data_IF_315356627577
#
_entry.id   IF_315356627577
#
_cell.length_a   1.000
_cell.length_b   1.000
_cell.length_c   1.000
_cell.angle_alpha   90.00
_cell.angle_beta   90.00
_cell.angle_gamma   90.00
#
_symmetry.space_group_name_H-M   'P 1'
#
loop_
_entity.id
_entity.type
_entity.pdbx_description
1 polymer ?
#
# COMPACT_ATOMS: atom_id res chain seq x y z
N UNK A 1 30.75 -6.79 1.44
CA UNK A 1 29.48 -6.89 2.26
C UNK A 1 28.78 -5.03 2.02
N UNK A 2 29.63 -4.11 1.38
CA UNK A 2 28.98 -2.94 1.30
C UNK A 2 28.16 -2.59 0.42
N UNK A 3 27.78 -3.03 -0.73
CA UNK A 3 26.64 -2.82 -2.02
C UNK A 3 25.67 -3.23 -1.60
N UNK A 4 25.63 -4.30 -0.39
CA UNK A 4 24.09 -4.46 -0.34
C UNK A 4 23.11 -4.04 0.52
N UNK A 5 23.38 -2.69 0.92
CA UNK A 5 22.39 -2.17 2.09
C UNK A 5 21.86 -1.10 1.33
N UNK A 6 22.21 -0.25 -0.03
CA UNK A 6 22.20 0.88 -0.44
C UNK A 6 20.27 1.09 -0.57
N UNK A 7 19.62 0.11 -1.45
CA UNK A 7 18.20 -0.02 -1.67
C UNK A 7 17.26 -0.17 -0.48
N UNK A 8 17.95 -0.73 0.41
CA UNK A 8 17.08 -1.25 2.10
C UNK A 8 16.96 0.43 2.06
N UNK A 9 18.35 0.70 2.69
CA UNK A 9 18.41 2.60 2.60
C UNK A 9 17.64 3.64 2.15
N UNK A 10 17.53 3.36 1.01
CA UNK A 10 16.68 4.32 0.50
C UNK A 10 15.29 3.97 0.62
N UNK A 11 14.83 2.97 0.94
CA UNK A 11 13.18 2.69 0.85
C UNK A 11 13.32 3.21 2.51
N UNK A 12 13.98 2.52 3.82
CA UNK A 12 13.84 3.38 5.31
C UNK A 12 13.70 4.75 5.13
N UNK A 13 14.34 5.94 4.63
CA UNK A 13 14.77 7.43 4.45
C UNK A 13 13.56 7.34 3.40
N UNK A 14 12.93 7.13 2.73
CA UNK A 14 11.75 7.72 2.18
C UNK A 14 10.59 7.46 3.18
N UNK A 15 10.64 6.69 3.34
CA UNK A 15 9.60 5.83 4.88
C UNK A 15 9.73 7.02 5.97
N UNK A 16 10.71 7.45 6.43
CA UNK A 16 10.85 8.11 7.20
C UNK A 16 10.81 9.17 6.90
N UNK A 17 11.08 9.88 6.19
CA UNK A 17 11.11 10.98 5.83
C UNK A 17 9.33 11.76 5.50
N UNK A 18 8.67 10.33 4.97
CA UNK A 18 6.91 10.54 4.78
C UNK A 18 6.39 10.56 6.34
N UNK A 19 7.17 9.82 6.70
CA UNK A 19 6.38 9.29 8.54
C UNK A 19 6.65 10.55 9.04
N UNK A 20 7.59 11.34 9.46
CA UNK A 20 8.07 12.54 9.89
C UNK A 20 7.41 14.09 9.89
N UNK A 21 7.16 13.58 8.27
CA UNK A 21 6.75 14.89 7.28
C UNK A 21 5.08 14.53 7.60
N UNK A 22 4.61 13.50 7.78
CA UNK A 22 2.87 12.89 7.94
C UNK A 22 2.64 13.72 9.48
N UNK A 23 4.33 13.20 10.49
CA UNK A 23 3.54 13.73 12.12
C UNK A 23 3.92 14.81 12.08
N UNK A 24 4.51 15.76 11.50
CA UNK A 24 4.36 17.35 11.71
C UNK A 24 3.53 17.78 11.42
N UNK A 25 2.47 17.25 10.06
CA UNK A 25 2.02 17.66 9.42
C UNK A 25 0.22 17.49 10.84
N UNK A 26 0.33 16.24 11.15
CA UNK A 26 -0.86 15.69 11.77
C UNK A 26 -0.63 16.81 13.42
N UNK A 27 0.38 16.82 14.09
CA UNK A 27 0.19 17.34 15.05
C UNK A 27 0.62 19.04 14.59
N UNK A 28 0.36 19.80 13.49
CA UNK A 28 -0.67 21.12 13.54
C UNK A 28 -2.06 20.84 12.78
N UNK A 29 -2.64 20.00 12.25
CA UNK A 29 -3.33 19.85 11.74
C UNK A 29 -4.37 19.06 13.17
N UNK A 30 -4.02 18.50 14.16
CA UNK A 30 -4.73 17.93 15.42
C UNK A 30 -5.17 19.32 16.44
N UNK A 31 -3.78 20.12 16.29
CA UNK A 31 -3.99 21.81 17.06
C UNK A 31 -5.33 23.07 16.15
N UNK A 32 -4.91 22.93 15.06
CA UNK A 32 -5.82 24.02 14.12
C UNK A 32 -7.31 23.59 13.69
N UNK A 33 -7.51 22.23 13.43
CA UNK A 33 -9.21 21.78 12.71
C UNK A 33 -9.70 21.61 14.18
N UNK A 34 -11.08 21.88 14.38
CA UNK A 34 -11.84 21.45 15.16
C UNK A 34 -12.01 20.04 14.83
N UNK A 35 -12.20 19.20 16.18
CA UNK A 35 -12.49 17.86 16.15
C UNK A 35 -14.16 17.65 15.42
N UNK A 36 -14.03 16.68 14.28
CA UNK A 36 -15.50 16.89 13.40
C UNK A 36 -16.11 15.72 14.45
N UNK A 37 -16.91 16.20 14.95
CA UNK A 37 -18.29 15.28 15.76
C UNK A 37 -18.87 14.13 14.48
N UNK A 38 -18.72 12.75 14.87
CA UNK A 38 -18.89 11.67 14.15
C UNK A 38 -20.57 11.80 14.50
N UNK A 39 -20.80 12.38 13.18
CA UNK A 39 -22.48 11.98 12.70
C UNK A 39 -22.47 10.07 13.10
N UNK A 40 -23.29 9.51 13.35
CA UNK A 40 -23.19 8.24 13.49
C UNK A 40 -24.15 7.92 12.79
N UNK A 41 -24.17 7.74 11.65
CA UNK A 41 -25.16 6.92 10.11
C UNK A 41 -25.05 5.73 10.30
N UNK A 42 -26.20 4.83 9.72
CA UNK A 42 -26.16 3.51 9.58
C UNK A 42 -24.83 3.59 8.54
N UNK A 43 -24.80 4.61 7.24
CA UNK A 43 -23.97 4.29 6.18
C UNK A 43 -22.39 4.42 6.92
N UNK A 44 -22.34 5.30 7.51
CA UNK A 44 -20.81 5.76 8.21
C UNK A 44 -20.37 4.35 8.76
N UNK A 45 -20.88 3.74 9.51
CA UNK A 45 -21.25 2.48 10.46
C UNK A 45 -20.61 1.41 9.56
N UNK A 46 -21.17 1.07 8.18
CA UNK A 46 -20.84 0.43 7.29
C UNK A 46 -19.70 0.31 6.72
N UNK A 47 -19.60 1.99 6.63
CA UNK A 47 -18.45 2.42 5.94
C UNK A 47 -16.61 2.43 6.62
N UNK A 48 -17.17 2.45 8.30
CA UNK A 48 -15.87 2.00 9.01
C UNK A 48 -16.11 0.43 8.79
N UNK A 49 -16.60 -0.28 8.71
CA UNK A 49 -16.86 -1.83 8.57
C UNK A 49 -15.94 -2.24 7.64
N UNK A 50 -16.26 -1.23 6.21
CA UNK A 50 -15.29 -1.12 5.02
C UNK A 50 -13.92 -0.78 5.33
N UNK A 51 -13.31 0.20 5.96
CA UNK A 51 -12.23 0.88 6.10
C UNK A 51 -11.63 -0.32 7.46
N UNK A 52 -12.27 -0.91 7.98
CA UNK A 52 -11.33 -2.16 8.99
C UNK A 52 -11.14 -3.06 7.70
N UNK A 53 -12.27 -3.49 7.07
CA UNK A 53 -11.62 -4.34 5.98
C UNK A 53 -10.69 -4.20 4.94
N UNK A 54 -10.67 -2.73 4.69
CA UNK A 54 -9.55 -2.60 3.70
C UNK A 54 -8.22 -2.21 4.42
N UNK A 55 -8.17 -2.00 5.64
CA UNK A 55 -6.50 -1.85 6.29
C UNK A 55 -6.09 -3.83 6.58
N UNK A 56 -7.18 -4.47 6.86
CA UNK A 56 -6.60 -5.80 6.89
C UNK A 56 -6.37 -6.42 6.03
N UNK A 57 -7.11 -6.11 4.54
CA UNK A 57 -6.35 -6.39 3.12
C UNK A 57 -4.88 -5.75 2.38
N UNK A 58 -5.26 -4.60 3.30
CA UNK A 58 -3.70 -3.46 2.49
C UNK A 58 -2.55 -4.14 3.74
N UNK A 59 -2.69 -4.91 4.93
CA UNK A 59 -1.54 -5.15 5.78
C UNK A 59 -1.09 -7.21 5.13
N UNK A 60 -2.19 -7.27 4.79
CA UNK A 60 -1.77 -8.68 3.91
C UNK A 60 -1.23 -8.76 3.11
N UNK A 61 -1.48 -7.66 1.99
CA UNK A 61 -0.37 -7.69 0.71
C UNK A 61 0.61 -6.39 1.41
N UNK A 62 1.14 -6.15 1.71
CA UNK A 62 2.50 -5.90 2.32
C UNK A 62 2.96 -6.88 3.12
N UNK A 63 2.26 -8.18 4.17
CA UNK A 63 2.95 -8.93 4.75
C UNK A 63 3.45 -9.86 3.82
N UNK A 64 2.54 -10.05 2.36
CA UNK A 64 3.22 -10.92 1.03
C UNK A 64 4.40 -10.32 0.54
N UNK A 65 4.67 -8.94 0.42
CA UNK A 65 5.76 -8.57 0.19
C UNK A 65 6.99 -8.37 0.95
N UNK A 66 6.74 -8.68 2.24
CA UNK A 66 7.63 -8.35 3.46
C UNK A 66 8.00 -10.09 3.33
N UNK A 67 7.28 -10.95 3.27
CA UNK A 67 7.87 -12.49 2.91
C UNK A 67 8.71 -12.46 1.33
N UNK A 68 7.86 -11.98 0.98
CA UNK A 68 8.90 -12.21 -0.93
C UNK A 68 10.24 -11.58 -0.41
N UNK A 69 10.46 -10.04 0.54
CA UNK A 69 11.86 -9.66 0.95
C UNK A 69 12.73 -10.77 1.69
N UNK A 70 11.86 -11.34 2.81
CA UNK A 70 12.31 -12.64 3.04
C UNK A 70 13.17 -13.57 3.01
N UNK A 71 12.36 -14.18 1.94
CA UNK A 71 12.76 -15.43 1.44
C UNK A 71 13.15 -15.38 0.29
N UNK A 72 13.83 -14.41 -0.46
CA UNK A 72 14.83 -14.04 -1.67
C UNK A 72 16.26 -14.32 -0.99
N UNK A 73 16.52 -15.17 -1.57
CA UNK A 73 18.40 -15.69 -1.54
C UNK A 73 19.02 -14.46 -2.43
N UNK A 74 19.59 -13.44 -1.46
CA UNK A 74 20.41 -11.97 -1.91
C UNK A 74 19.58 -11.20 -3.31
N UNK A 75 20.71 -10.78 -3.32
CA UNK A 75 21.02 -9.18 -3.30
C UNK A 75 19.60 -8.55 -2.97
N UNK A 76 18.65 -8.90 -3.29
CA UNK A 76 17.09 -8.22 -2.71
C UNK A 76 15.70 -9.01 -2.93
N UNK A 77 16.16 -10.37 -3.83
CA UNK A 77 15.38 -10.98 -4.63
C UNK A 77 16.19 -12.34 -5.07
N UNK A 78 16.72 -12.05 -6.05
CA UNK A 78 17.52 -11.60 -6.47
C UNK A 78 17.86 -10.38 -8.10
N UNK A 79 17.59 -9.06 -7.98
CA UNK A 79 17.04 -8.47 -6.66
C UNK A 79 15.83 -8.56 -6.46
N UNK A 80 15.29 -9.12 -7.33
CA UNK A 80 13.27 -9.46 -7.26
C UNK A 80 13.68 -10.71 -7.89
N UNK A 81 14.19 -11.40 -8.39
CA UNK A 81 14.34 -12.93 -9.28
C UNK A 81 13.91 -13.10 -11.00
N UNK A 82 14.63 -12.47 -11.94
CA UNK A 82 15.08 -13.22 -13.02
C UNK A 82 16.02 -14.23 -13.48
N UNK A 83 15.83 -16.02 -13.31
CA UNK A 83 16.48 -16.22 -14.47
C UNK A 83 15.92 -17.88 -14.42
N UNK A 84 15.35 -18.55 -15.41
CA UNK A 84 14.90 -19.65 -15.47
C UNK A 84 15.93 -20.73 -14.52
N UNK A 85 15.24 -20.75 -13.36
CA UNK A 85 15.19 -22.54 -12.68
C UNK A 85 14.12 -23.32 -12.44
N UNK A 86 13.66 -24.22 -12.75
CA UNK A 86 13.04 -25.19 -12.11
C UNK A 86 13.46 -26.52 -11.61
N UNK A 87 13.39 -27.06 -10.38
CA UNK A 87 13.51 -26.92 -9.03
C UNK A 87 14.34 -27.36 -8.10
N UNK A 88 14.29 -26.88 -7.06
CA UNK A 88 15.24 -27.70 -6.00
C UNK A 88 15.12 -27.43 -4.45
N UNK A 89 13.38 -27.28 -3.92
CA UNK A 89 13.36 -28.21 -3.08
C UNK A 89 11.83 -27.83 -2.58
N UNK A 90 10.78 -28.34 -2.07
CA UNK A 90 9.85 -28.73 -1.98
C UNK A 90 9.22 -27.72 -0.48
N UNK A 91 9.59 -26.89 -0.77
CA UNK A 91 8.91 -25.58 0.45
C UNK A 91 7.56 -25.31 0.35
N UNK A 92 6.32 -25.44 1.32
CA UNK A 92 4.93 -24.92 1.25
C UNK A 92 5.25 -23.43 1.04
N UNK A 93 6.29 -22.73 1.59
CA UNK A 93 6.36 -21.19 1.02
C UNK A 93 6.20 -21.08 -0.67
N UNK A 94 6.95 -21.89 -1.40
CA UNK A 94 6.87 -21.52 -2.58
C UNK A 94 5.92 -21.69 -3.64
N UNK A 95 5.27 -22.81 -2.42
CA UNK A 95 4.03 -23.03 -3.45
C UNK A 95 3.03 -22.17 -2.95
N UNK A 96 3.07 -21.66 -1.50
CA UNK A 96 2.51 -20.39 -1.18
C UNK A 96 2.76 -19.13 -1.84
N UNK A 97 3.88 -18.67 -2.13
CA UNK A 97 4.37 -18.07 -3.19
C UNK A 97 3.87 -17.49 -4.28
N UNK A 98 3.37 -18.84 -5.05
CA UNK A 98 2.93 -19.25 -6.61
C UNK A 98 1.47 -18.42 -6.30
N UNK A 99 0.65 -19.42 -5.56
CA UNK A 99 -0.75 -18.65 -4.80
C UNK A 99 -0.77 -17.16 -4.96
N UNK A 100 0.30 -16.70 -4.42
CA UNK A 100 -0.10 -15.73 -3.46
C UNK A 100 0.24 -14.51 -5.05
N UNK A 101 1.52 -14.43 -5.89
CA UNK A 101 1.59 -13.96 -6.96
C UNK A 101 0.74 -14.30 -7.92
N UNK A 102 0.10 -15.07 -8.29
CA UNK A 102 -1.18 -14.96 -8.84
C UNK A 102 -2.54 -14.22 -8.39
N UNK A 103 -2.63 -14.03 -7.10
CA UNK A 103 -3.90 -13.85 -6.55
C UNK A 103 -3.76 -12.09 -6.58
N UNK A 104 -2.42 -11.67 -6.24
CA UNK A 104 -1.92 -10.49 -6.05
C UNK A 104 -2.84 -9.51 -6.90
N UNK A 105 -2.93 -9.26 -7.81
CA UNK A 105 -4.12 -8.56 -8.93
C UNK A 105 -5.05 -8.34 -8.39
N UNK A 106 -5.73 -9.66 -8.24
CA UNK A 106 -6.88 -9.78 -7.72
C UNK A 106 -7.84 -9.26 -6.14
N UNK A 107 -6.59 -9.57 -5.32
CA UNK A 107 -6.26 -9.11 -4.33
C UNK A 107 -6.44 -7.07 -4.57
N UNK A 108 -5.63 -7.06 -4.89
CA UNK A 108 -5.08 -4.91 -5.53
C UNK A 108 -6.21 -4.64 -6.06
N UNK A 109 -7.09 -5.29 -6.49
CA UNK A 109 -8.71 -4.87 -7.04
C UNK A 109 -9.71 -4.95 -6.09
N UNK A 110 -9.32 -5.72 -5.14
CA UNK A 110 -10.44 -5.66 -4.27
C UNK A 110 -9.99 -4.83 -3.35
N UNK A 111 -8.61 -4.18 -3.05
CA UNK A 111 -8.16 -3.62 -1.88
C UNK A 111 -8.58 -2.03 -2.33
N UNK A 112 -7.90 -1.82 -3.62
CA UNK A 112 -9.03 -0.12 -3.91
C UNK A 112 -10.08 -0.50 -4.25
N UNK A 113 -11.33 -1.34 -4.23
CA UNK A 113 -12.82 -1.54 -4.63
C UNK A 113 -12.82 -1.35 -3.49
N UNK A 114 -13.01 -1.42 -2.07
CA UNK A 114 -13.20 -1.37 -1.03
C UNK A 114 -12.70 -0.22 -0.14
N UNK A 115 -11.35 0.40 -0.38
CA UNK A 115 -11.29 1.58 -0.13
C UNK A 115 -12.12 2.70 -0.80
N UNK A 116 -12.38 2.49 -1.91
CA UNK A 116 -12.94 3.62 -2.45
C UNK A 116 -14.64 3.72 -2.59
N UNK A 117 -14.82 2.21 -1.80
CA UNK A 117 -16.31 2.31 -1.36
C UNK A 117 -16.17 2.57 0.25
N UNK A 118 -15.69 2.81 0.75
CA UNK A 118 -15.10 3.41 2.27
C UNK A 118 -15.31 4.64 2.05
N UNK A 119 -14.59 5.32 1.16
CA UNK A 119 -14.44 6.78 1.22
C UNK A 119 -15.94 7.28 0.33
N UNK A 120 -16.46 6.28 -0.19
CA UNK A 120 -18.00 6.63 -0.75
C UNK A 120 -18.80 6.40 0.08
N UNK A 121 -18.91 5.57 1.30
CA UNK A 121 -19.53 5.59 2.53
C UNK A 121 -19.52 7.00 3.76
N UNK A 122 -18.29 7.27 4.49
CA UNK A 122 -17.92 8.13 4.37
C UNK A 122 -17.86 9.71 4.00
N UNK A 123 -18.17 9.38 2.71
CA UNK A 123 -18.43 10.73 2.43
C UNK A 123 -17.32 11.81 1.86
N UNK A 124 -16.86 11.67 0.50
CA UNK A 124 -16.37 13.06 -0.02
C UNK A 124 -15.68 13.82 0.52
N UNK A 125 -16.85 15.05 0.94
CA UNK A 125 -16.54 16.02 1.03
C UNK A 125 -16.30 16.95 2.39
N UNK A 126 -16.33 15.61 3.36
CA UNK A 126 -16.37 15.84 5.05
C UNK A 126 -15.11 15.95 5.02
N UNK A 127 -14.07 15.33 4.56
CA UNK A 127 -12.64 15.46 5.26
C UNK A 127 -11.46 15.83 4.26
N UNK A 128 -12.06 16.78 3.20
CA UNK A 128 -11.09 17.38 2.11
C UNK A 128 -10.26 18.14 2.51
N UNK A 129 -10.56 18.93 3.69
CA UNK A 129 -9.88 20.44 4.47
C UNK A 129 -8.50 19.61 5.01
N UNK A 130 -8.53 18.44 5.89
CA UNK A 130 -7.82 17.67 6.10
C UNK A 130 -6.54 16.91 4.89
N UNK A 131 -5.31 17.34 4.41
CA UNK A 131 -4.76 16.92 3.40
C UNK A 131 -4.66 15.21 3.65
N UNK A 132 -4.55 14.77 4.49
CA UNK A 132 -4.46 13.85 4.46
C UNK A 132 -5.19 12.78 3.09
N UNK A 133 -6.63 12.92 3.85
CA UNK A 133 -7.64 12.50 2.70
C UNK A 133 -7.66 12.76 1.11
N UNK A 134 -7.48 14.01 0.56
CA UNK A 134 -7.47 13.86 -0.66
C UNK A 134 -6.04 13.39 -1.21
N UNK A 135 -4.86 13.54 -0.72
CA UNK A 135 -3.48 12.50 -0.72
C UNK A 135 -3.48 11.07 -0.80
N UNK A 136 -4.31 11.10 0.38
CA UNK A 136 -4.74 9.73 0.23
C UNK A 136 -5.43 8.78 -0.72
N UNK A 137 -6.23 9.25 -1.18
CA UNK A 137 -7.61 9.39 -2.29
C UNK A 137 -6.75 9.55 -3.82
N UNK A 138 -5.92 10.25 -4.01
CA UNK A 138 -5.02 10.63 -4.93
C UNK A 138 -4.08 9.51 -5.43
N UNK A 139 -3.43 8.96 -4.44
CA UNK A 139 -2.15 7.84 -4.17
C UNK A 139 -2.95 6.19 -4.66
N UNK A 140 -4.73 6.17 -4.19
CA UNK A 140 -5.44 5.31 -4.09
C UNK A 140 -5.53 4.93 -5.59
N UNK A 141 -6.37 6.42 -6.41
CA UNK A 141 -6.31 6.12 -7.31
C UNK A 141 -5.30 5.75 -8.81
N UNK A 142 -4.51 6.78 -8.31
CA UNK A 142 -3.06 6.33 -8.79
C UNK A 142 -2.80 5.02 -8.72
N UNK A 143 -2.94 3.87 -7.68
CA UNK A 143 -2.45 3.10 -7.76
C UNK A 143 -3.63 2.20 -8.54
N UNK A 144 -4.67 2.36 -8.28
CA UNK A 144 -5.37 1.38 -9.38
C UNK A 144 -5.55 2.09 -10.80
N UNK A 145 -5.15 3.01 -11.79
CA UNK A 145 -4.92 3.36 -13.03
C UNK A 145 -3.47 2.83 -13.14
N UNK A 146 -2.65 3.37 -12.70
CA UNK A 146 -1.10 2.41 -12.64
C UNK A 146 -0.94 1.33 -12.52
N UNK A 147 -2.04 -0.03 -11.89
CA UNK A 147 -1.93 -0.87 -11.54
C UNK A 147 -2.58 -1.30 -12.96
N UNK A 148 -3.88 -1.03 -13.36
CA UNK A 148 -4.32 -1.30 -14.63
C UNK A 148 -3.60 -1.10 -15.91
N UNK A 149 -2.82 -0.14 -15.94
CA UNK A 149 -1.83 -0.17 -17.40
C UNK A 149 -0.97 -0.18 -17.12
N UNK A 150 -0.13 -0.96 -16.19
CA UNK A 150 0.69 -2.28 -16.28
C UNK A 150 0.11 -3.91 -16.70
N UNK A 151 -1.09 -3.94 -16.19
CA UNK A 151 -1.58 -5.30 -16.63
C UNK A 151 -2.16 -4.85 -17.83
N UNK A 152 -2.43 -3.69 -18.23
CA UNK A 152 -2.78 -3.81 -19.78
C UNK A 152 -1.94 -4.25 -20.78
N UNK A 153 -1.18 -3.19 -20.54
CA UNK A 153 -0.02 -2.50 -21.17
C UNK A 153 0.89 -3.75 -22.05
N UNK A 154 1.09 -3.91 -20.25
CA UNK A 154 2.88 -5.23 -19.83
C UNK A 154 2.60 -6.36 -19.81
N UNK A 155 2.93 -7.82 -20.52
CA UNK A 155 3.15 -9.25 -20.24
C UNK A 155 3.70 -9.18 -18.84
N UNK A 156 3.54 -10.22 -17.65
CA UNK A 156 4.18 -10.69 -16.82
C UNK A 156 5.90 -10.79 -17.03
N UNK A 157 6.58 -11.20 -18.30
CA UNK A 157 8.06 -11.25 -18.69
C UNK A 157 8.33 -9.57 -19.31
N UNK A 158 7.67 -8.93 -19.37
CA UNK A 158 7.90 -7.46 -20.14
C UNK A 158 8.17 -7.00 -18.49
N UNK A 159 6.90 -6.67 -17.71
CA UNK A 159 6.94 -6.11 -16.18
C UNK A 159 8.21 -6.02 -15.26
N UNK A 160 8.68 -7.32 -15.27
CA UNK A 160 10.14 -8.12 -14.88
C UNK A 160 11.40 -6.82 -15.29
N UNK A 161 11.03 -6.37 -16.36
CA UNK A 161 12.38 -5.23 -16.83
C UNK A 161 12.46 -4.44 -16.37
N UNK A 162 10.93 -3.79 -16.35
CA UNK A 162 10.50 -2.68 -15.76
C UNK A 162 10.41 -2.57 -14.13
N UNK A 163 11.23 -3.57 -13.13
CA UNK A 163 11.24 -3.48 -11.93
C UNK A 163 11.39 -2.43 -11.10
N UNK A 164 11.58 -1.20 -11.70
CA UNK A 164 11.31 0.20 -11.09
C UNK A 164 10.28 0.61 -11.08
N UNK A 165 9.13 0.46 -12.06
CA UNK A 165 7.77 0.63 -11.92
C UNK A 165 7.09 -0.19 -10.70
N UNK A 166 7.08 -1.20 -10.49
CA UNK A 166 6.48 -1.72 -9.39
C UNK A 166 7.44 -1.08 -8.12
N UNK A 167 8.35 -0.90 -7.97
CA UNK A 167 8.63 0.04 -6.79
C UNK A 167 8.01 1.24 -6.50
N UNK A 168 7.94 1.93 -7.67
CA UNK A 168 6.67 3.02 -7.59
C UNK A 168 5.48 2.82 -6.73
N UNK A 169 4.97 1.47 -7.24
CA UNK A 169 4.15 1.47 -6.49
C UNK A 169 3.85 0.94 -5.04
N UNK A 170 5.02 0.28 -4.70
CA UNK A 170 5.26 0.11 -3.20
C UNK A 170 5.71 1.35 -2.60
N UNK A 171 6.73 2.12 -3.06
CA UNK A 171 6.16 3.20 -2.09
C UNK A 171 5.05 4.43 -2.30
N UNK A 172 4.73 4.50 -3.63
CA UNK A 172 3.08 5.30 -3.39
C UNK A 172 1.98 4.19 -2.08
N UNK A 173 2.60 2.79 -2.28
CA UNK A 173 1.82 1.73 -1.19
C UNK A 173 2.26 2.19 0.57
N UNK A 174 3.51 2.53 0.74
CA UNK A 174 3.84 3.07 2.30
C UNK A 174 2.90 4.54 2.31
N UNK A 175 3.28 5.65 1.32
CA UNK A 175 2.51 6.51 2.01
C UNK A 175 1.24 6.64 2.25
N UNK A 176 0.41 5.69 1.29
CA UNK A 176 -1.64 5.34 2.00
C UNK A 176 -1.45 4.98 3.15
N UNK A 177 -0.51 4.07 3.77
CA UNK A 177 -0.93 3.21 4.91
C UNK A 177 -0.42 4.32 6.01
N UNK A 178 0.78 5.46 5.55
CA UNK A 178 1.35 6.29 6.56
C UNK A 178 -0.34 7.49 6.87
N UNK A 179 -0.12 7.74 5.62
CA UNK A 179 -1.48 8.56 5.58
C UNK A 179 -2.63 8.19 5.96
N UNK A 180 -3.16 7.11 5.42
CA UNK A 180 -4.56 6.31 6.31
C UNK A 180 -4.46 6.16 7.81
N UNK A 181 -3.20 6.10 8.55
CA UNK A 181 -3.02 6.22 10.12
C UNK A 181 -3.23 7.26 10.78
N UNK A 182 -2.60 8.06 10.03
CA UNK A 182 -2.72 9.55 10.72
C UNK A 182 -3.52 9.88 10.63
N UNK A 183 -4.57 10.05 9.36
CA UNK A 183 -5.91 10.64 8.96
C UNK A 183 -6.82 10.14 9.75
N UNK A 184 -6.67 8.97 10.27
CA UNK A 184 -7.77 8.15 11.35
C UNK A 184 -7.68 8.25 12.61
N UNK A 185 -6.60 8.48 12.93
CA UNK A 185 -5.86 8.88 14.39
C UNK A 185 -6.54 10.53 14.16
N UNK A 186 -6.92 11.50 13.63
CA UNK A 186 -6.87 12.85 13.41
C UNK A 186 -8.59 12.90 13.29
N UNK A 187 -9.35 12.01 12.85
CA UNK A 187 -10.47 12.11 12.50
C UNK A 187 -11.63 11.01 14.08
N UNK A 188 -11.04 9.95 14.34
CA UNK A 188 -11.26 9.15 15.61
C UNK A 188 -11.39 9.55 16.70
N UNK A 189 -10.46 10.42 16.82
CA UNK A 189 -10.52 11.15 18.42
C UNK A 189 -10.88 12.30 18.49
#
# INVERSE_FOLDING_TARGET
>A
MWQSLRPIKGILIYTAIIFWASLAYFMYAYSVYPVIEEKETFMAEIGEGFGNAALVILIFIYFCTFLKLMLGEGKLAKRLLPDCLPPMNSSFLNQLLVVLNRTHVFVGIAAISVILLHIALIGFSRYTHILFFPAALILVVWQGLFGLFLTWRYSPAELKQFSYLVHAQFFTGIAIGIFALFGHILIDD
#
